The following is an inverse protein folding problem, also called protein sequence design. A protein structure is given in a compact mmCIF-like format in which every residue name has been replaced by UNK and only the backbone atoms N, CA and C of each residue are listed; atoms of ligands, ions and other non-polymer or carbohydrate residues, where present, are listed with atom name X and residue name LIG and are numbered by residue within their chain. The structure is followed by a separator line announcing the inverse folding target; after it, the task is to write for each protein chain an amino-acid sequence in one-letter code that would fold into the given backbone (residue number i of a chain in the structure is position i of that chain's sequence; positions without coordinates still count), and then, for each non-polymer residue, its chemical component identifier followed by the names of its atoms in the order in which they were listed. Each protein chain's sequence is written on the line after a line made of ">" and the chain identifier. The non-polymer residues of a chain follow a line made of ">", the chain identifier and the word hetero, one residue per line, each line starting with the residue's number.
data_IF_473273514676
#
_entry.id   IF_473273514676
#
_cell.length_a   1.000
_cell.length_b   1.000
_cell.length_c   1.000
_cell.angle_alpha   90.00
_cell.angle_beta   90.00
_cell.angle_gamma   90.00
#
_symmetry.space_group_name_H-M   'P 1'
#
loop_
_entity.id
_entity.type
_entity.pdbx_description
1 polymer ?
#
# COMPACT_ATOMS: atom_id res chain seq x y z
N UNK A 1 24.06 22.66 22.19
CA UNK A 1 23.35 23.65 21.23
C UNK A 1 21.86 23.56 22.09
N UNK A 2 21.01 24.19 21.82
CA UNK A 2 19.68 24.37 22.71
C UNK A 2 18.68 24.06 21.63
N UNK A 3 17.70 23.21 21.38
CA UNK A 3 16.97 23.26 20.75
C UNK A 3 15.96 24.42 19.69
N UNK A 4 15.83 25.53 20.92
CA UNK A 4 15.27 26.85 20.59
C UNK A 4 16.46 27.54 19.41
N UNK A 5 17.34 26.99 19.21
CA UNK A 5 18.10 27.72 17.92
C UNK A 5 17.94 27.11 16.60
N UNK A 6 17.17 26.04 16.73
CA UNK A 6 17.12 25.11 15.38
C UNK A 6 15.88 25.96 14.91
N UNK A 7 14.88 26.18 15.36
CA UNK A 7 13.21 26.68 15.20
C UNK A 7 13.26 28.01 14.35
N UNK A 8 14.55 28.95 14.67
CA UNK A 8 14.46 29.99 13.81
C UNK A 8 14.88 30.43 12.90
N UNK A 9 15.24 29.28 11.56
CA UNK A 9 15.87 29.61 10.57
C UNK A 9 13.88 29.16 9.48
N UNK A 10 13.30 29.14 9.71
CA UNK A 10 12.21 28.99 9.06
C UNK A 10 11.18 30.34 8.99
N UNK A 11 10.78 31.14 7.59
CA UNK A 11 10.26 32.46 8.06
C UNK A 11 8.92 32.42 8.36
N UNK A 12 8.72 33.51 8.96
CA UNK A 12 7.58 33.59 9.62
C UNK A 12 6.33 33.87 9.23
N UNK A 13 5.45 32.81 8.53
CA UNK A 13 3.98 33.19 8.54
C UNK A 13 3.40 33.57 9.90
N UNK A 14 3.02 34.63 10.02
CA UNK A 14 2.37 35.50 10.91
C UNK A 14 1.20 34.78 11.74
N UNK A 15 1.66 34.61 13.63
CA UNK A 15 0.54 35.04 14.94
C UNK A 15 -0.07 33.95 14.77
N UNK A 16 0.36 32.89 15.75
CA UNK A 16 -0.63 32.26 16.55
C UNK A 16 0.30 30.67 17.40
N UNK A 17 1.65 30.49 16.56
CA UNK A 17 2.02 29.26 16.75
C UNK A 17 3.45 29.59 17.97
N UNK A 18 4.15 30.73 17.77
CA UNK A 18 5.11 30.94 19.42
C UNK A 18 4.58 31.06 20.40
N UNK A 19 3.25 31.53 21.02
CA UNK A 19 2.66 31.40 22.39
C UNK A 19 2.44 29.47 22.46
N UNK A 20 2.23 28.71 21.52
CA UNK A 20 2.26 27.56 21.24
C UNK A 20 2.79 26.85 21.74
N UNK A 21 4.07 27.34 21.22
CA UNK A 21 5.53 26.57 21.17
C UNK A 21 5.87 26.86 22.79
N UNK A 22 5.74 28.25 22.86
CA UNK A 22 6.55 28.35 24.41
C UNK A 22 6.03 27.50 25.51
N UNK A 23 4.06 26.72 25.27
CA UNK A 23 3.92 26.32 26.26
C UNK A 23 3.95 24.54 26.30
N UNK A 24 4.72 24.08 25.62
CA UNK A 24 5.06 22.65 25.46
C UNK A 24 6.56 22.66 25.98
N UNK A 25 6.77 21.43 26.77
CA UNK A 25 7.75 21.12 26.79
C UNK A 25 9.40 20.47 25.87
N UNK A 26 9.91 20.26 26.52
CA UNK A 26 11.06 19.84 25.28
C UNK A 26 10.93 18.41 25.23
N UNK A 27 10.21 17.73 25.61
CA UNK A 27 9.90 16.41 25.37
C UNK A 27 8.79 16.55 24.54
N UNK A 28 7.37 17.05 24.70
CA UNK A 28 6.49 16.98 23.61
C UNK A 28 6.92 17.99 22.25
N UNK A 29 7.83 18.82 22.19
CA UNK A 29 8.38 19.49 20.72
C UNK A 29 9.43 17.70 20.09
N UNK A 30 9.99 17.20 20.86
CA UNK A 30 10.69 15.97 20.74
C UNK A 30 10.21 14.93 20.43
N UNK A 31 8.83 14.65 20.90
CA UNK A 31 7.47 13.78 20.42
C UNK A 31 7.01 14.27 19.31
N UNK A 32 6.65 15.52 18.88
CA UNK A 32 6.09 16.61 17.81
C UNK A 32 7.42 16.03 16.47
N UNK A 33 8.48 16.31 16.95
CA UNK A 33 9.80 16.36 15.85
C UNK A 33 9.99 14.57 15.63
N UNK A 34 9.63 13.44 16.69
CA UNK A 34 9.88 12.42 16.40
C UNK A 34 9.05 11.89 15.80
N UNK A 35 7.42 12.33 15.58
CA UNK A 35 6.45 11.96 14.60
C UNK A 35 6.41 12.66 13.22
N UNK A 36 7.45 14.04 13.28
CA UNK A 36 7.71 14.31 12.15
C UNK A 36 8.40 13.90 11.46
N UNK A 37 9.81 12.92 11.83
CA UNK A 37 10.81 11.73 11.61
C UNK A 37 10.84 10.45 10.73
N UNK A 38 9.32 10.03 11.11
CA UNK A 38 9.12 8.90 10.49
C UNK A 38 8.78 7.75 11.79
N UNK A 39 7.95 8.00 12.54
CA UNK A 39 7.30 6.48 13.42
C UNK A 39 7.59 5.46 12.54
N UNK A 40 7.65 3.96 12.87
CA UNK A 40 7.16 2.91 12.38
C UNK A 40 5.65 3.42 12.26
N UNK A 41 5.37 2.80 10.53
CA UNK A 41 3.74 2.55 10.30
C UNK A 41 3.47 1.15 10.73
N UNK A 42 2.58 1.26 11.73
CA UNK A 42 1.78 -0.62 11.25
C UNK A 42 0.94 -0.62 10.48
N UNK A 43 1.31 -1.33 9.23
CA UNK A 43 1.07 -2.11 8.26
C UNK A 43 -0.42 -2.55 8.76
N UNK A 44 -1.26 -2.48 8.46
CA UNK A 44 -2.69 -3.43 8.28
C UNK A 44 -2.69 -4.58 7.32
N UNK A 45 -3.20 -5.57 6.94
CA UNK A 45 -3.34 -6.85 6.25
C UNK A 45 -4.11 -5.85 5.06
N UNK A 46 -3.76 -6.73 4.17
CA UNK A 46 -4.40 -6.27 3.14
C UNK A 46 -6.24 -6.17 2.80
N UNK A 47 -6.37 -7.17 3.63
CA UNK A 47 -7.95 -7.15 3.54
C UNK A 47 -8.65 -7.59 4.77
N UNK A 48 -9.47 -7.31 5.65
CA UNK A 48 -10.08 -7.17 6.77
C UNK A 48 -11.79 -7.13 6.70
N UNK A 49 -12.44 -8.07 7.65
CA UNK A 49 -13.56 -8.10 7.94
C UNK A 49 -14.64 -6.41 8.14
N UNK A 50 -13.66 -5.88 9.36
CA UNK A 50 -14.09 -4.80 10.10
C UNK A 50 -13.14 -3.35 9.75
N UNK A 51 -14.08 -2.25 9.67
CA UNK A 51 -13.38 -1.32 9.35
C UNK A 51 -12.54 -0.59 10.28
N UNK A 52 -10.96 -0.70 10.57
CA UNK A 52 -9.86 -0.12 10.80
C UNK A 52 -10.90 1.09 12.05
N UNK A 53 -10.25 1.17 13.30
CA UNK A 53 -10.51 2.22 14.44
C UNK A 53 -10.04 3.27 13.66
N UNK A 54 -11.20 4.73 13.56
CA UNK A 54 -10.13 5.73 12.95
C UNK A 54 -10.73 6.16 11.18
N UNK A 55 -11.49 5.02 10.83
CA UNK A 55 -12.37 5.11 9.71
C UNK A 55 -13.94 5.03 9.52
N UNK A 56 -14.40 5.80 8.59
CA UNK A 56 -15.76 6.11 8.55
C UNK A 56 -15.67 6.00 7.22
N UNK A 57 -16.57 5.12 6.59
CA UNK A 57 -17.15 4.09 5.05
C UNK A 57 -18.86 4.55 5.17
N UNK A 58 -19.81 5.28 6.23
CA UNK A 58 -21.16 5.49 6.08
C UNK A 58 -21.89 4.91 4.82
N UNK A 59 -21.92 5.81 4.27
CA UNK A 59 -22.09 5.88 2.36
C UNK A 59 -21.09 6.10 1.13
N UNK A 60 -19.80 6.28 2.05
CA UNK A 60 -18.45 6.42 0.89
C UNK A 60 -17.54 4.76 0.98
N UNK A 61 -17.24 4.76 -0.39
CA UNK A 61 -16.64 3.33 -0.66
C UNK A 61 -15.14 3.59 -0.49
N UNK A 62 -14.49 4.58 -0.34
CA UNK A 62 -13.49 5.01 0.00
C UNK A 62 -12.99 6.08 1.44
N UNK A 63 -12.04 5.88 2.02
CA UNK A 63 -12.10 6.71 3.34
C UNK A 63 -10.13 6.65 3.61
N UNK A 64 -9.89 7.63 3.78
CA UNK A 64 -8.10 7.84 3.78
C UNK A 64 -7.73 9.01 5.22
N UNK A 65 -6.45 8.04 5.67
CA UNK A 65 -5.99 8.36 6.88
C UNK A 65 -4.61 9.17 6.42
N UNK A 66 -4.18 10.34 6.85
CA UNK A 66 -2.76 10.40 7.02
C UNK A 66 -1.98 10.16 8.02
N UNK A 67 -1.02 9.52 7.62
CA UNK A 67 0.38 9.01 8.44
C UNK A 67 1.30 9.82 8.80
N UNK A 68 2.14 10.31 7.72
CA UNK A 68 2.94 11.68 8.01
C UNK A 68 3.49 12.14 6.32
N UNK A 69 4.14 13.11 6.54
CA UNK A 69 4.49 13.77 5.04
C UNK A 69 4.76 12.59 4.04
N UNK A 70 4.39 12.26 2.89
CA UNK A 70 4.71 11.47 1.80
C UNK A 70 3.86 10.17 1.89
N UNK A 71 2.88 9.88 3.08
CA UNK A 71 2.50 8.49 3.12
C UNK A 71 0.68 8.95 3.72
N UNK A 72 0.18 8.17 2.90
CA UNK A 72 -1.30 8.04 3.37
C UNK A 72 -1.84 6.58 3.66
N UNK A 73 -2.97 6.36 4.32
CA UNK A 73 -3.37 4.78 4.42
C UNK A 73 -4.79 5.32 3.84
N UNK A 74 -5.30 4.15 3.25
CA UNK A 74 -6.58 4.60 2.49
C UNK A 74 -6.93 2.99 2.68
N UNK A 75 -8.37 2.78 3.17
CA UNK A 75 -9.68 1.54 3.35
C UNK A 75 -10.83 2.25 1.99
N UNK A 76 -10.88 1.12 1.65
CA UNK A 76 -11.77 0.69 0.54
C UNK A 76 -12.72 -0.38 0.79
N UNK A 77 -13.67 -0.02 0.43
CA UNK A 77 -14.95 -1.42 0.88
C UNK A 77 -15.01 -2.25 -0.37
N UNK A 78 -14.39 -3.40 -0.15
CA UNK A 78 -14.62 -4.19 -1.12
C UNK A 78 -15.61 -4.76 -1.16
N UNK A 79 -16.25 -5.25 -0.52
CA UNK A 79 -18.01 -6.01 -0.16
C UNK A 79 -18.37 -5.76 1.04
N UNK A 80 -19.65 -5.76 1.31
CA UNK A 80 -20.62 -5.34 2.36
C UNK A 80 -19.88 -5.83 4.08
N UNK A 81 -19.03 -7.26 3.73
CA UNK A 81 -18.15 -7.71 5.00
C UNK A 81 -16.65 -7.85 4.48
N UNK A 82 -16.04 -6.87 3.53
CA UNK A 82 -14.63 -7.13 3.53
C UNK A 82 -13.71 -5.34 3.13
N UNK A 83 -13.23 -5.15 3.62
CA UNK A 83 -12.60 -4.03 3.59
C UNK A 83 -11.15 -4.48 3.07
N UNK A 84 -10.63 -3.49 1.83
CA UNK A 84 -9.08 -3.65 1.64
C UNK A 84 -8.19 -2.10 2.43
N UNK A 85 -7.03 -2.79 2.91
CA UNK A 85 -5.93 -1.71 2.71
C UNK A 85 -4.98 -1.23 2.05
N UNK A 86 -4.59 0.03 1.39
CA UNK A 86 -3.47 -0.20 0.60
C UNK A 86 -2.98 1.48 1.15
N UNK A 87 -2.31 1.63 1.11
CA UNK A 87 -0.48 2.69 1.23
C UNK A 87 -0.47 3.24 -0.03
N UNK A 88 -0.41 4.88 0.23
CA UNK A 88 -0.30 5.72 -0.53
C UNK A 88 1.30 6.25 0.35
N UNK A 89 2.30 5.86 -0.81
CA UNK A 89 3.75 6.33 -0.11
C UNK A 89 4.77 6.71 -1.42
N UNK A 90 5.34 7.93 -1.13
CA UNK A 90 6.38 8.59 -2.06
C UNK A 90 7.47 8.08 -1.46
N UNK A 91 8.52 7.39 -2.24
CA UNK A 91 9.42 6.98 -2.61
C UNK A 91 10.45 6.86 -3.27
N UNK A 92 11.82 7.39 -3.46
CA UNK A 92 12.95 7.39 -5.16
C UNK A 92 12.16 8.49 -6.02
N UNK A 93 11.03 8.92 -5.92
CA UNK A 93 10.21 10.05 -6.96
C UNK A 93 9.40 9.31 -7.45
N UNK A 94 8.84 8.39 -6.78
CA UNK A 94 7.79 7.40 -7.18
C UNK A 94 6.73 7.30 -6.38
N UNK A 95 5.08 7.52 -6.49
CA UNK A 95 4.10 7.15 -5.69
C UNK A 95 4.01 5.63 -5.47
N UNK A 96 3.77 4.76 -4.88
CA UNK A 96 3.75 3.45 -4.51
C UNK A 96 2.44 3.28 -4.19
N UNK A 97 1.56 2.56 -4.54
CA UNK A 97 0.79 2.06 -3.74
C UNK A 97 0.71 1.06 -3.66
N UNK A 98 0.39 0.46 -2.24
CA UNK A 98 0.23 -1.03 -2.13
C UNK A 98 -0.17 -1.78 -0.56
N UNK A 99 -0.80 -3.21 -0.87
CA UNK A 99 -1.33 -3.65 0.04
C UNK A 99 -0.10 -4.89 0.96
N UNK A 100 -0.27 -4.93 1.85
CA UNK A 100 0.58 -5.93 2.93
C UNK A 100 -0.18 -7.32 2.57
N UNK A 101 0.07 -8.41 2.17
CA UNK A 101 0.07 -9.80 1.78
C UNK A 101 1.05 -10.66 3.19
N UNK A 102 1.43 -10.07 3.71
CA UNK A 102 2.52 -10.98 4.59
C UNK A 102 3.42 -12.17 4.21
N UNK A 103 3.90 -13.40 4.54
CA UNK A 103 4.05 -14.75 4.20
C UNK A 103 2.96 -15.75 3.17
N UNK A 104 1.76 -14.90 3.26
CA UNK A 104 0.74 -15.95 1.93
C UNK A 104 1.32 -16.15 0.77
N UNK A 105 2.30 -15.31 0.22
CA UNK A 105 2.62 -15.29 -1.45
C UNK A 105 4.04 -16.23 -0.77
N UNK A 106 4.70 -16.67 0.20
CA UNK A 106 5.58 -17.42 0.55
C UNK A 106 6.11 -18.75 -0.53
N UNK A 107 4.91 -19.19 -0.50
CA UNK A 107 4.77 -20.23 -1.77
C UNK A 107 4.83 -20.10 -3.50
N UNK A 108 4.98 -18.73 -3.58
CA UNK A 108 4.94 -18.02 -4.87
C UNK A 108 6.65 -18.28 -5.35
N UNK A 109 7.54 -18.27 -4.62
CA UNK A 109 8.61 -18.04 -4.76
C UNK A 109 9.18 -20.11 -5.41
N UNK A 110 8.19 -20.87 -4.95
CA UNK A 110 8.30 -22.65 -5.79
C UNK A 110 8.04 -22.27 -7.37
N UNK A 111 7.44 -21.01 -7.50
CA UNK A 111 6.79 -21.06 -8.84
C UNK A 111 7.78 -20.36 -10.00
N UNK A 112 9.01 -19.91 -9.51
CA UNK A 112 10.38 -19.31 -10.22
C UNK A 112 11.42 -20.26 -10.59
N UNK A 113 12.05 -20.22 -11.31
CA UNK A 113 13.62 -20.17 -11.82
C UNK A 113 14.30 -19.07 -11.34
N UNK A 114 15.23 -19.76 -10.48
CA UNK A 114 16.70 -18.44 -10.01
C UNK A 114 17.20 -17.76 -10.98
N UNK A 115 17.57 -16.92 -11.71
CA UNK A 115 18.52 -16.10 -12.70
C UNK A 115 19.86 -17.13 -13.04
N UNK A 116 20.16 -17.19 -13.83
CA UNK A 116 20.86 -17.93 -14.60
C UNK A 116 22.12 -17.04 -15.30
N UNK A 117 23.39 -17.04 -15.48
CA UNK A 117 24.04 -15.97 -16.35
C UNK A 117 23.60 -16.27 -17.86
N UNK A 118 22.94 -17.12 -18.44
CA UNK A 118 22.03 -16.52 -19.72
C UNK A 118 20.30 -16.39 -19.46
N UNK A 119 20.09 -16.25 -18.07
CA UNK A 119 18.64 -15.61 -18.32
C UNK A 119 19.20 -14.80 -16.80
N UNK A 120 19.00 -13.21 -16.90
CA UNK A 120 19.42 -12.91 -15.52
C UNK A 120 18.21 -12.48 -14.65
N UNK A 121 16.78 -13.19 -15.57
CA UNK A 121 15.33 -12.56 -14.92
C UNK A 121 15.02 -13.71 -14.10
N UNK A 122 14.34 -13.83 -13.20
CA UNK A 122 13.24 -14.59 -12.62
C UNK A 122 12.17 -14.84 -13.56
N UNK A 123 12.14 -16.68 -13.63
CA UNK A 123 11.54 -16.99 -14.73
C UNK A 123 10.73 -17.38 -14.22
N UNK A 124 9.05 -17.22 -14.31
CA UNK A 124 7.49 -18.05 -13.77
C UNK A 124 7.43 -19.30 -14.68
N UNK A 125 7.91 -20.83 -13.96
CA UNK A 125 7.53 -21.77 -14.03
C UNK A 125 6.00 -22.05 -15.01
N UNK A 126 6.31 -22.74 -16.43
CA UNK A 126 5.17 -23.50 -17.37
C UNK A 126 4.41 -23.83 -16.40
N UNK A 127 4.38 -25.17 -15.07
CA UNK A 127 3.50 -25.94 -14.55
C UNK A 127 2.93 -24.26 -13.22
N UNK A 128 3.46 -23.74 -12.28
CA UNK A 128 3.54 -22.52 -11.79
C UNK A 128 1.87 -21.97 -12.55
N UNK A 129 2.22 -21.38 -13.83
CA UNK A 129 1.58 -20.42 -14.64
C UNK A 129 0.36 -21.18 -14.82
N UNK A 130 0.59 -22.13 -15.06
CA UNK A 130 -1.12 -22.91 -15.05
C UNK A 130 -1.76 -22.89 -14.30
N UNK A 131 -1.25 -23.80 -13.17
CA UNK A 131 -1.75 -23.91 -11.60
C UNK A 131 -2.83 -22.57 -11.27
N UNK A 132 -1.49 -21.25 -11.14
CA UNK A 132 -1.86 -20.25 -10.75
C UNK A 132 -2.05 -18.61 -12.09
N UNK A 133 -2.16 -18.81 -12.61
CA UNK A 133 -1.96 -18.36 -13.62
C UNK A 133 -2.27 -16.23 -13.83
N UNK A 134 -3.79 -15.83 -12.58
CA UNK A 134 -3.72 -14.45 -12.13
C UNK A 134 -2.55 -14.07 -11.30
N UNK A 135 -2.04 -15.19 -10.30
CA UNK A 135 -0.51 -14.83 -9.55
C UNK A 135 0.36 -14.54 -10.52
N UNK A 136 0.71 -15.68 -10.98
CA UNK A 136 1.97 -15.74 -12.49
C UNK A 136 1.77 -14.15 -12.89
N UNK A 137 0.82 -13.91 -13.44
CA UNK A 137 0.43 -12.65 -14.26
C UNK A 137 0.59 -11.35 -13.38
N UNK A 138 1.18 -11.71 -12.15
CA UNK A 138 1.44 -10.27 -11.63
C UNK A 138 3.14 -9.96 -10.96
N UNK A 139 3.66 -11.41 -11.37
CA UNK A 139 5.48 -11.40 -11.37
C UNK A 139 5.60 -9.99 -11.88
N UNK A 140 6.61 -9.51 -11.10
CA UNK A 140 7.61 -8.76 -11.09
C UNK A 140 6.78 -7.23 -11.70
N UNK A 141 7.36 -6.15 -11.87
CA UNK A 141 7.68 -4.31 -12.50
C UNK A 141 6.85 -4.91 -14.02
N UNK A 142 5.75 -4.52 -14.53
CA UNK A 142 6.04 -4.60 -15.89
C UNK A 142 6.28 -3.13 -16.33
N UNK A 143 7.11 -3.01 -17.70
CA UNK A 143 7.85 -1.83 -17.94
C UNK A 143 7.30 -1.82 -19.30
N UNK A 144 7.01 -0.58 -19.95
CA UNK A 144 7.01 -0.58 -21.19
C UNK A 144 8.46 0.03 -21.94
N UNK A 145 8.54 0.09 -23.00
CA UNK A 145 9.72 -0.34 -24.10
C UNK A 145 11.04 0.38 -23.96
N UNK A 146 10.62 1.72 -22.93
CA UNK A 146 11.92 2.20 -22.42
C UNK A 146 12.22 2.07 -20.86
N UNK A 147 11.98 0.91 -20.41
CA UNK A 147 11.98 0.67 -18.87
C UNK A 147 11.26 1.75 -18.35
N UNK A 148 10.36 2.33 -18.36
CA UNK A 148 9.71 2.62 -17.88
C UNK A 148 8.18 1.99 -16.92
N UNK A 149 8.43 1.86 -15.20
CA UNK A 149 7.33 1.24 -15.33
C UNK A 149 5.46 1.79 -15.24
N UNK A 150 4.94 0.60 -15.89
CA UNK A 150 3.56 1.05 -15.79
C UNK A 150 2.91 0.69 -14.59
N UNK A 151 1.65 1.25 -14.87
CA UNK A 151 0.57 1.44 -13.55
C UNK A 151 -0.36 0.10 -13.28
N UNK A 152 0.55 -0.86 -13.07
CA UNK A 152 -0.18 -2.55 -13.29
C UNK A 152 0.48 -3.00 -11.90
N UNK A 153 -0.61 -3.82 -11.11
CA UNK A 153 -0.38 -4.38 -10.00
C UNK A 153 0.75 -5.60 -10.81
N UNK A 154 1.82 -6.05 -9.68
CA UNK A 154 2.55 -6.43 -9.30
C UNK A 154 3.08 -7.03 -7.78
N UNK A 155 3.37 -7.97 -7.83
CA UNK A 155 4.16 -9.04 -6.20
C UNK A 155 5.03 -8.36 -6.20
N UNK A 156 5.98 -7.75 -4.70
CA UNK A 156 7.17 -7.73 -4.23
C UNK A 156 7.06 -8.21 -2.89
N UNK A 157 8.22 -8.32 -2.69
CA UNK A 157 9.31 -8.40 -1.33
C UNK A 157 9.64 -7.14 -0.87
N UNK A 158 9.84 -5.90 -1.87
CA UNK A 158 10.75 -4.88 -1.46
C UNK A 158 9.86 -4.12 0.10
N UNK A 159 10.26 -4.80 1.16
CA UNK A 159 9.64 -4.10 2.25
C UNK A 159 9.52 -2.61 2.04
N UNK A 160 8.82 -1.22 2.02
CA UNK A 160 7.96 -0.55 2.63
C UNK A 160 7.96 -0.04 3.93
N UNK A 161 8.83 1.26 3.67
CA UNK A 161 9.85 2.31 5.00
C UNK A 161 10.21 1.04 5.66
N UNK A 162 11.57 0.66 5.57
CA UNK A 162 12.38 0.09 6.37
C UNK A 162 11.92 -1.33 7.27
N UNK A 163 10.84 -2.17 6.58
CA UNK A 163 9.86 -2.99 7.29
C UNK A 163 10.56 -4.50 6.66
N UNK A 164 10.61 -5.11 7.32
CA UNK A 164 11.04 -6.75 7.38
C UNK A 164 10.16 -6.81 6.07
N UNK A 165 11.29 -8.05 4.97
CA UNK A 165 10.94 -8.60 4.28
C UNK A 165 10.23 -9.43 4.50
N UNK A 166 8.53 -8.86 3.16
CA UNK A 166 7.67 -9.50 3.34
C UNK A 166 6.63 -9.21 1.86
N UNK A 167 5.69 -9.44 1.93
CA UNK A 167 4.75 -9.82 0.36
C UNK A 167 4.22 -8.62 0.18
N UNK A 168 4.22 -8.05 -0.40
CA UNK A 168 3.36 -6.68 -0.64
C UNK A 168 2.70 -7.12 -2.37
N UNK A 169 1.10 -6.46 -2.65
CA UNK A 169 0.79 -6.08 -4.11
C UNK A 169 1.16 -5.01 -4.01
N UNK A 170 1.62 -4.13 -5.28
CA UNK A 170 1.71 -2.85 -5.51
C UNK A 170 1.60 -2.52 -6.99
N UNK A 171 1.23 -1.21 -6.85
CA UNK A 171 1.51 -0.13 -7.89
C UNK A 171 2.65 0.67 -7.85
N UNK A 172 3.31 0.77 -9.11
CA UNK A 172 3.93 2.04 -9.14
C UNK A 172 4.11 3.25 -10.08
N UNK A 173 3.39 4.70 -9.73
CA UNK A 173 2.51 5.83 -9.80
C UNK A 173 4.17 6.35 -10.51
N UNK A 174 4.36 6.78 -11.59
CA UNK A 174 5.75 7.77 -12.56
C UNK A 174 4.89 8.81 -12.01
N UNK A 175 5.39 10.30 -12.28
CA UNK A 175 4.82 11.26 -12.69
C UNK A 175 4.09 11.98 -11.96
N UNK A 176 3.81 11.53 -10.90
CA UNK A 176 3.22 12.01 -9.46
C UNK A 176 4.32 13.06 -9.07
N UNK A 177 3.94 14.46 -9.23
CA UNK A 177 4.35 15.61 -8.29
C UNK A 177 3.87 15.57 -7.23
N UNK A 178 4.74 15.83 -6.81
CA UNK A 178 4.76 16.29 -4.69
C UNK A 178 3.74 17.33 -4.37
N UNK A 179 3.52 18.24 -5.05
CA UNK A 179 2.17 19.06 -5.05
C UNK A 179 1.35 18.45 -5.81
N UNK A 180 0.89 17.40 -6.48
CA UNK A 180 -0.62 16.03 -6.72
C UNK A 180 -0.92 15.51 -5.47
N UNK A 181 0.50 14.91 -5.21
CA UNK A 181 0.16 14.22 -4.22
C UNK A 181 -0.19 14.61 -2.84
N UNK A 182 0.41 15.69 -1.73
CA UNK A 182 -0.18 16.50 -1.40
C UNK A 182 -1.47 16.67 -1.63
N UNK A 183 -2.52 17.22 -2.50
CA UNK A 183 -3.45 17.47 -3.24
C UNK A 183 -4.85 16.65 -2.58
N UNK A 184 -4.08 15.05 -2.85
CA UNK A 184 -5.13 13.69 -2.16
C UNK A 184 -5.41 13.81 -0.69
N UNK A 185 -4.65 14.58 0.21
CA UNK A 185 -4.95 14.06 1.38
C UNK A 185 -6.41 15.00 2.04
N UNK A 186 -6.99 16.15 0.73
CA UNK A 186 -7.74 17.21 0.99
C UNK A 186 -9.10 16.57 0.30
N UNK A 187 -9.15 15.60 0.45
CA UNK A 187 -10.02 14.57 -0.72
C UNK A 187 -9.92 14.35 -1.66
N UNK A 188 -8.90 14.91 -2.29
CA UNK A 188 -8.32 14.96 -3.52
C UNK A 188 -8.05 13.48 -4.18
N UNK A 189 -8.15 12.28 -3.42
CA UNK A 189 -7.86 10.79 -3.73
C UNK A 189 -9.01 10.27 -4.83
N UNK A 190 -10.78 11.08 -4.28
CA UNK A 190 -11.16 10.51 -4.55
C UNK A 190 -11.63 11.09 -5.93
N UNK A 191 -10.93 12.06 -6.25
CA UNK A 191 -11.45 12.94 -7.35
C UNK A 191 -10.40 12.82 -8.25
N UNK A 192 -9.02 12.25 -7.85
CA UNK A 192 -8.12 11.78 -8.63
C UNK A 192 -8.17 10.33 -10.02
N UNK A 193 -8.68 10.79 -10.93
CA UNK A 193 -8.99 9.56 -11.68
C UNK A 193 -7.87 8.27 -11.83
N UNK A 194 -6.38 8.99 -11.52
CA UNK A 194 -4.86 8.07 -11.27
C UNK A 194 -5.26 7.03 -9.98
N UNK A 195 -5.56 8.20 -9.26
CA UNK A 195 -5.45 6.81 -7.68
C UNK A 195 -6.82 6.34 -7.75
N UNK A 196 -7.93 6.49 -8.26
CA UNK A 196 -8.44 5.73 -8.48
C UNK A 196 -8.85 4.65 -9.29
N UNK A 197 -8.20 4.73 -10.24
CA UNK A 197 -7.45 3.58 -11.34
C UNK A 197 -6.47 3.04 -10.71
N UNK A 198 -5.44 3.13 -9.77
CA UNK A 198 -4.71 2.14 -9.04
C UNK A 198 -5.09 1.81 -8.37
N UNK A 199 -6.05 2.29 -7.28
CA UNK A 199 -7.21 1.47 -6.02
C UNK A 199 -7.71 0.48 -6.61
N UNK A 200 -8.49 0.74 -8.23
CA UNK A 200 -9.45 -0.33 -8.47
C UNK A 200 -8.57 -1.53 -9.19
N UNK A 201 -7.40 -1.51 -9.71
CA UNK A 201 -7.24 -2.02 -10.05
C UNK A 201 -6.16 -3.00 -9.13
N UNK A 202 -5.79 -2.90 -7.76
CA UNK A 202 -5.16 -3.41 -6.81
C UNK A 202 -6.81 -4.06 -6.14
N UNK A 203 -7.42 -3.70 -6.18
CA UNK A 203 -9.29 -4.48 -5.84
C UNK A 203 -8.95 -5.83 -6.04
N UNK A 204 -9.00 -5.55 -7.80
CA UNK A 204 -9.37 -6.22 -8.91
C UNK A 204 -8.26 -7.58 -8.74
N UNK A 205 -6.77 -6.57 -8.39
CA UNK A 205 -5.83 -8.18 -8.50
C UNK A 205 -5.94 -8.85 -6.96
N UNK A 206 -5.90 -8.20 -5.56
CA UNK A 206 -6.30 -8.73 -4.47
C UNK A 206 -7.65 -9.64 -4.94
N UNK A 207 -8.77 -9.33 -4.99
CA UNK A 207 -9.70 -10.18 -5.86
C UNK A 207 -9.04 -11.90 -6.36
N UNK A 208 -8.84 -11.62 -7.52
CA UNK A 208 -7.77 -12.17 -7.70
C UNK A 208 -6.86 -13.52 -7.79
N UNK A 209 -6.10 -12.96 -6.64
CA UNK A 209 -5.17 -13.39 -5.80
C UNK A 209 -6.00 -14.69 -4.84
N UNK A 210 -6.73 -13.59 -3.93
CA UNK A 210 -7.98 -14.62 -3.29
C UNK A 210 -8.32 -15.66 -3.45
N UNK A 211 -9.31 -15.26 -4.71
CA UNK A 211 -9.78 -16.20 -5.15
C UNK A 211 -9.13 -17.78 -5.62
N UNK A 212 -8.04 -17.32 -6.53
CA UNK A 212 -6.78 -18.54 -6.77
C UNK A 212 -6.29 -19.59 -5.54
N UNK A 213 -5.87 -18.46 -4.67
CA UNK A 213 -5.72 -19.51 -3.29
C UNK A 213 -6.92 -20.10 -2.79
N UNK A 214 -7.74 -19.62 -2.88
CA UNK A 214 -9.25 -20.16 -2.03
C UNK A 214 -9.90 -21.57 -2.85
N UNK A 215 -9.10 -21.31 -4.56
CA UNK A 215 -9.67 -22.49 -5.48
C UNK A 215 -8.49 -23.74 -5.53
N UNK A 216 -7.30 -23.58 -5.32
CA UNK A 216 -5.80 -23.96 -4.98
C UNK A 216 -6.50 -25.06 -3.95
N UNK A 217 -5.14 -26.47 -4.36
CA UNK A 217 -5.05 -27.49 -2.89
C UNK A 217 -4.39 -26.90 -2.17
N UNK A 218 -3.51 -25.72 -2.09
CA UNK A 218 -2.64 -24.89 -1.06
C UNK A 218 -3.68 -24.46 0.21
N UNK A 219 -3.35 -25.49 1.00
CA UNK A 219 -3.49 -25.81 2.73
C UNK A 219 -3.35 -24.86 3.05
N UNK A 220 -1.69 -24.71 3.35
CA UNK A 220 -1.10 -23.31 4.63
C UNK A 220 -1.52 -22.15 3.81
N UNK A 221 -1.69 -21.75 2.43
CA UNK A 221 -1.81 -20.03 2.24
C UNK A 221 -3.31 -19.71 2.55
N UNK A 222 -4.13 -21.26 3.09
CA UNK A 222 -5.38 -20.70 2.62
C UNK A 222 -5.72 -20.44 4.18
N UNK A 223 -4.70 -21.24 5.13
CA UNK A 223 -4.69 -21.09 6.72
C UNK A 223 -4.07 -19.45 6.87
N UNK A 224 -3.17 -19.71 6.42
CA UNK A 224 -2.39 -17.71 6.21
C UNK A 224 -3.53 -16.89 6.08
N UNK A 225 -4.32 -17.13 4.90
CA UNK A 225 -5.08 -16.06 4.30
C UNK A 225 -6.89 -15.79 5.58
N UNK A 226 -6.93 -16.81 6.51
CA UNK A 226 -8.23 -17.25 7.42
C UNK A 226 -7.28 -16.31 8.24
N UNK A 227 -5.90 -16.70 8.67
CA UNK A 227 -5.44 -15.88 9.77
C UNK A 227 -5.17 -14.39 9.95
N UNK A 228 -4.95 -14.08 8.87
CA UNK A 228 -4.73 -13.13 8.57
C UNK A 228 -5.63 -11.90 8.04
N UNK A 229 -6.67 -12.21 7.49
CA UNK A 229 -7.27 -11.50 7.00
C UNK A 229 -8.96 -11.76 7.58
N UNK A 230 -9.40 -13.27 8.05
CA UNK A 230 -10.24 -13.31 8.87
C UNK A 230 -11.48 -13.34 7.70
N UNK A 231 -11.44 -12.78 6.43
CA UNK A 231 -11.73 -13.14 5.48
C UNK A 231 -12.60 -14.68 4.64
N UNK A 232 -13.51 -15.02 4.63
CA UNK A 232 -13.74 -16.21 4.26
C UNK A 232 -14.06 -16.11 3.11
N UNK A 233 -14.88 -15.01 2.42
CA UNK A 233 -15.64 -14.83 1.16
C UNK A 233 -15.12 -13.23 0.37
N UNK A 234 -14.31 -13.94 -0.88
CA UNK A 234 -14.60 -12.92 -1.38
C UNK A 234 -14.72 -12.72 -3.23
N UNK A 235 -15.50 -12.39 -3.45
CA UNK A 235 -15.77 -12.33 -5.36
C UNK A 235 -15.88 -11.15 -6.07
N UNK A 236 -15.18 -11.41 -6.91
CA UNK A 236 -14.91 -10.36 -7.90
C UNK A 236 -16.17 -9.58 -8.62
N UNK A 237 -17.13 -10.68 -8.83
CA UNK A 237 -18.42 -9.98 -9.29
C UNK A 237 -18.96 -9.11 -8.34
N UNK A 238 -18.79 -9.26 -6.51
CA UNK A 238 -19.77 -8.42 -5.81
C UNK A 238 -18.25 -7.25 -5.29
N UNK A 239 -17.79 -6.87 -5.89
CA UNK A 239 -16.95 -5.50 -5.76
C UNK A 239 -17.60 -4.23 -5.68
N UNK A 240 -17.77 -3.35 -4.66
CA UNK A 240 -18.26 -2.24 -4.43
C UNK A 240 -17.77 -1.38 -6.13
N UNK A 241 -18.71 -0.02 -6.10
CA UNK A 241 -18.43 0.64 -7.26
C UNK A 241 -17.76 1.50 -6.96
N UNK A 242 -16.50 2.28 -7.36
CA UNK A 242 -15.79 3.03 -7.03
C UNK A 242 -15.93 4.26 -8.13
N UNK A 243 -16.34 3.82 -9.08
CA UNK A 243 -16.36 4.86 -10.61
C UNK A 243 -17.48 4.97 -10.85
#
# INVERSE_FOLDING_TARGET
>A
MSAKKIARNVDPIELGINDFLGSLSDDEIMNMIGKSLGGRIDFLPALMPEVPAGFYLDEDVIDMRFLRPGAYEVIVRMTETCYMSCYFMQQYGHVHVACRWDDILDFVWKGFEAPTVMRPFYEVRPEFREKYPRIASLFGQKENRNGIPLPEPYITTIGLDGQPKVWWLSIKLVGVSDDRFDDWNCLGICEDHLALEAIDKLRYACADIFSEIKRSDAKSPKELMHRYFGVDNLKKTHLADIL
#
